data_IF_226389087195
#
_entry.id   IF_226389087195
#
_cell.length_a   1.000
_cell.length_b   1.000
_cell.length_c   1.000
_cell.angle_alpha   90.00
_cell.angle_beta   90.00
_cell.angle_gamma   90.00
#
_symmetry.space_group_name_H-M   'P 1'
#
loop_
_entity.id
_entity.type
_entity.pdbx_description
1 polymer ?
#
# COMPACT_ATOMS: atom_id res chain seq x y z
N UNK A 1 -12.66 -11.52 0.66
CA UNK A 1 -12.96 -11.19 -0.76
C UNK A 1 -11.40 -9.84 -1.29
N UNK A 2 -10.49 -10.31 -2.17
CA UNK A 2 -9.90 -9.34 -2.93
C UNK A 2 -10.48 -8.49 -3.64
N UNK A 3 -10.75 -6.90 -3.90
CA UNK A 3 -11.39 -6.52 -5.03
C UNK A 3 -10.43 -5.27 -5.30
N UNK A 4 -10.76 -5.25 -6.98
CA UNK A 4 -9.83 -4.12 -7.81
C UNK A 4 -10.85 -3.22 -8.20
N UNK A 5 -10.55 -2.11 -7.57
CA UNK A 5 -12.04 -1.24 -8.17
C UNK A 5 -11.35 0.53 -8.24
N UNK A 6 -12.11 0.70 -8.79
CA UNK A 6 -12.01 2.77 -8.62
C UNK A 6 -12.02 3.27 -7.46
N UNK A 7 -13.54 3.69 -7.01
CA UNK A 7 -13.21 4.88 -5.72
C UNK A 7 -12.76 3.42 -4.17
N UNK A 8 -12.10 3.86 -3.33
CA UNK A 8 -11.95 3.69 -2.35
C UNK A 8 -12.96 3.20 -1.41
N UNK A 9 -14.44 4.07 -1.61
CA UNK A 9 -15.35 3.78 -1.01
C UNK A 9 -16.15 2.64 -1.40
N UNK A 10 -15.89 2.28 -2.47
CA UNK A 10 -16.44 1.34 -2.57
C UNK A 10 -15.60 -0.29 -2.26
N UNK A 11 -14.65 -0.31 -1.72
CA UNK A 11 -13.61 -1.51 -0.98
C UNK A 11 -14.74 -1.20 0.26
N UNK A 12 -14.39 0.15 0.67
CA UNK A 12 -15.32 0.36 2.49
C UNK A 12 -16.34 0.27 2.34
N UNK A 13 -17.00 0.01 1.86
CA UNK A 13 -18.56 -0.29 1.46
C UNK A 13 -18.67 -1.68 1.76
N UNK A 14 -18.28 -2.58 0.46
CA UNK A 14 -17.77 -3.75 0.54
C UNK A 14 -17.19 -4.75 1.80
N UNK A 15 -16.15 -3.92 1.88
CA UNK A 15 -15.70 -4.33 3.81
C UNK A 15 -16.77 -4.19 4.67
N UNK A 16 -17.66 -3.04 4.90
CA UNK A 16 -18.49 -3.01 5.45
C UNK A 16 -19.60 -3.94 6.05
N UNK A 17 -20.34 -4.36 4.93
CA UNK A 17 -21.56 -5.23 4.32
C UNK A 17 -21.00 -6.85 3.80
N UNK A 18 -19.82 -6.85 4.67
CA UNK A 18 -19.16 -8.61 4.13
C UNK A 18 -19.02 -9.00 5.57
N UNK A 19 -19.24 -10.10 5.79
CA UNK A 19 -18.93 -10.93 7.09
C UNK A 19 -17.49 -11.50 7.14
N UNK A 20 -16.50 -11.39 5.82
CA UNK A 20 -15.17 -12.01 6.05
C UNK A 20 -14.20 -10.68 5.41
N UNK A 21 -13.13 -10.98 5.58
CA UNK A 21 -11.99 -9.88 5.45
C UNK A 21 -12.23 -9.81 3.90
N UNK A 22 -11.69 -8.45 3.19
CA UNK A 22 -12.30 -7.63 2.03
C UNK A 22 -10.56 -7.29 2.24
N UNK A 23 -9.70 -7.49 1.03
CA UNK A 23 -8.05 -7.11 0.59
C UNK A 23 -8.91 -6.26 -0.33
N UNK A 24 -7.94 -4.78 -0.48
CA UNK A 24 -7.83 -3.50 -1.39
C UNK A 24 -6.72 -4.16 -2.30
N UNK A 25 -7.38 -4.57 -3.48
CA UNK A 25 -6.01 -4.89 -4.30
C UNK A 25 -5.33 -4.13 -4.98
N UNK A 26 -6.37 -2.77 -5.43
CA UNK A 26 -6.06 -1.23 -5.74
C UNK A 26 -7.26 -0.60 -6.05
N UNK A 27 -7.14 0.52 -5.90
CA UNK A 27 -7.74 1.88 -5.89
C UNK A 27 -7.45 2.65 -6.78
N UNK A 28 -8.29 3.87 -6.89
CA UNK A 28 -7.54 5.22 -7.54
C UNK A 28 -6.97 6.11 -6.52
N UNK A 29 -6.94 5.75 -4.71
CA UNK A 29 -6.54 6.32 -4.22
C UNK A 29 -5.24 5.42 -3.55
N UNK A 30 -5.49 4.08 -3.68
CA UNK A 30 -4.16 3.09 -2.76
C UNK A 30 -3.97 1.89 -3.82
N UNK A 31 -2.64 1.26 -3.39
CA UNK A 31 -2.15 0.37 -3.95
C UNK A 31 -1.52 -0.44 -2.77
N UNK A 32 -2.34 -1.01 -1.50
CA UNK A 32 -1.35 -0.91 -0.40
C UNK A 32 -0.69 -2.93 -0.62
N UNK A 33 -1.50 -3.90 -1.43
CA UNK A 33 -0.48 -5.04 -1.98
C UNK A 33 0.67 -4.97 -2.75
N UNK A 34 1.12 -3.85 -3.39
CA UNK A 34 2.33 -3.66 -3.80
C UNK A 34 3.38 -3.07 -3.64
N UNK A 35 2.94 -2.03 -2.42
CA UNK A 35 3.67 -1.39 -1.74
C UNK A 35 4.36 -2.58 -0.37
N UNK A 36 3.94 -3.33 -0.34
CA UNK A 36 3.99 -4.23 1.24
C UNK A 36 5.04 -5.43 0.34
N UNK A 37 4.87 -5.93 -1.19
CA UNK A 37 5.77 -6.45 -1.95
C UNK A 37 7.17 -5.63 -2.00
N UNK A 38 6.86 -4.61 -2.27
CA UNK A 38 7.97 -3.23 -2.88
C UNK A 38 9.04 -3.16 -1.26
N UNK A 39 8.54 -3.18 0.07
CA UNK A 39 8.91 -3.05 1.52
C UNK A 39 9.79 -4.48 1.70
N UNK A 40 9.20 -6.06 1.20
CA UNK A 40 9.65 -7.13 1.33
C UNK A 40 11.03 -6.78 0.59
N UNK A 41 11.10 -6.25 -1.16
CA UNK A 41 12.10 -6.51 -1.75
C UNK A 41 13.47 -5.60 -1.18
N UNK A 42 12.68 -4.71 -0.81
CA UNK A 42 13.57 -3.51 -0.30
C UNK A 42 14.75 -4.61 0.71
N UNK A 43 13.68 -5.14 1.85
CA UNK A 43 14.31 -5.43 3.15
C UNK A 43 15.44 -6.92 2.25
N UNK A 44 14.77 -7.51 1.14
CA UNK A 44 15.74 -8.49 0.67
C UNK A 44 16.99 -7.98 0.19
N UNK A 45 16.80 -6.70 -0.09
CA UNK A 45 18.28 -6.35 -0.88
C UNK A 45 19.25 -5.30 0.20
N UNK A 46 18.51 -5.30 1.45
CA UNK A 46 19.28 -3.86 2.32
C UNK A 46 19.32 -4.62 3.48
N UNK A 47 18.27 -5.50 3.47
CA UNK A 47 18.71 -6.42 4.89
C UNK A 47 17.52 -5.64 6.33
N UNK A 48 17.63 -4.60 5.87
CA UNK A 48 16.74 -3.66 6.83
C UNK A 48 15.92 -2.89 6.23
N UNK A 49 14.72 -2.12 6.93
CA UNK A 49 14.06 -1.20 6.12
C UNK A 49 14.48 0.47 6.88
N UNK A 50 14.39 0.44 8.65
CA UNK A 50 14.67 1.49 9.25
C UNK A 50 15.76 2.15 8.77
N UNK A 51 15.73 3.35 8.60
CA UNK A 51 16.62 4.74 8.33
C UNK A 51 17.03 4.36 6.87
N UNK A 52 16.29 3.74 6.22
CA UNK A 52 16.47 3.75 4.76
C UNK A 52 16.11 5.58 4.19
N UNK A 53 16.32 5.71 3.41
CA UNK A 53 15.87 6.80 2.50
C UNK A 53 15.56 6.37 1.21
N UNK A 54 14.22 6.64 1.01
CA UNK A 54 12.92 6.41 -0.09
C UNK A 54 12.31 7.23 -0.81
N UNK A 55 12.93 7.54 -2.38
CA UNK A 55 12.40 8.48 -3.25
C UNK A 55 11.59 7.86 -4.33
N UNK A 56 10.37 8.43 -4.24
CA UNK A 56 9.00 8.66 -5.53
C UNK A 56 9.44 9.58 -6.12
N UNK A 57 9.37 9.37 -7.51
CA UNK A 57 9.84 10.58 -8.55
C UNK A 57 8.87 9.97 -9.88
N UNK A 58 7.37 11.42 -9.66
CA UNK A 58 6.57 11.12 -10.81
C UNK A 58 5.28 11.66 -10.16
N UNK A 59 4.18 10.93 -10.60
CA UNK A 59 2.93 11.53 -10.66
C UNK A 59 2.58 11.39 -9.04
N UNK A 60 1.75 11.84 -8.36
CA UNK A 60 0.96 11.66 -7.04
C UNK A 60 0.06 10.45 -6.96
N UNK A 61 -0.04 9.41 -7.26
CA UNK A 61 -1.02 8.48 -7.58
C UNK A 61 -0.86 7.34 -6.40
N UNK A 62 -1.72 6.44 -6.72
CA UNK A 62 -2.04 5.44 -5.43
C UNK A 62 -0.51 4.93 -4.71
N UNK A 63 0.41 4.24 -5.81
CA UNK A 63 1.43 4.28 -5.55
C UNK A 63 2.32 4.81 -4.82
N UNK A 64 1.81 6.58 -5.19
CA UNK A 64 2.75 7.36 -4.05
C UNK A 64 1.95 7.23 -2.81
N UNK A 65 0.55 7.53 -2.92
CA UNK A 65 0.03 7.52 -1.59
C UNK A 65 0.16 6.26 -0.52
N UNK A 66 0.46 5.12 -1.18
CA UNK A 66 0.73 3.67 -0.33
C UNK A 66 1.79 3.50 -0.34
N UNK A 67 3.05 3.83 -0.65
CA UNK A 67 4.39 4.05 -0.59
C UNK A 67 4.84 4.69 0.51
N UNK A 68 4.40 6.06 0.61
CA UNK A 68 4.53 7.08 1.67
C UNK A 68 3.94 6.61 3.21
N UNK A 69 2.68 5.93 3.15
CA UNK A 69 2.30 5.11 4.33
C UNK A 69 2.94 3.93 5.08
N UNK A 70 3.51 3.22 3.77
CA UNK A 70 4.22 2.07 3.75
C UNK A 70 5.78 2.57 4.82
N UNK A 71 6.57 3.54 3.88
CA UNK A 71 7.13 3.98 4.14
C UNK A 71 7.31 4.38 5.98
N UNK A 72 6.54 5.13 6.18
CA UNK A 72 6.26 6.03 7.60
C UNK A 72 5.73 5.07 8.74
N UNK A 73 5.40 3.63 8.56
CA UNK A 73 5.10 2.86 9.35
C UNK A 73 6.57 1.90 9.55
N UNK A 74 7.41 1.56 8.72
CA UNK A 74 8.61 0.49 8.80
C UNK A 74 10.00 1.24 9.11
N UNK A 75 10.04 2.58 8.38
CA UNK A 75 11.16 2.68 7.92
C UNK A 75 11.69 4.14 9.00
N UNK A 76 10.53 4.93 9.27
CA UNK A 76 10.51 5.83 10.95
C UNK A 76 10.44 5.45 11.74
N UNK A 77 10.02 4.19 12.54
CA UNK A 77 9.53 3.25 13.51
C UNK A 77 10.44 2.31 13.05
#
# INVERSE_FOLDING_TARGET
IMIRTFSQKEAETLAKYSSIPIINGLTDDEHPCQVLADLMTIRENKNILEGLKVAFVGDGNNMANSLMIGCLFVILY
#
